data_IF_065686743080
#
_entry.id   IF_065686743080
#
_cell.length_a   1.000
_cell.length_b   1.000
_cell.length_c   1.000
_cell.angle_alpha   90.00
_cell.angle_beta   90.00
_cell.angle_gamma   90.00
#
_symmetry.space_group_name_H-M   'P 1'
#
loop_
_entity.id
_entity.type
_entity.pdbx_description
1 polymer ?
#
# COMPACT_ATOMS: atom_id res chain seq x y z
N UNK A 1 -3.89 66.14 -1.82
CA UNK A 1 -3.07 65.52 -0.89
C UNK A 1 -3.58 64.67 -0.54
N UNK A 2 -3.18 62.74 -0.85
CA UNK A 2 -1.85 62.35 -1.20
C UNK A 2 -2.05 61.79 -2.90
N UNK A 3 -0.99 61.53 -3.34
CA UNK A 3 -0.72 61.24 -5.11
C UNK A 3 -0.61 59.68 -4.99
N UNK A 4 -0.51 59.19 -6.32
CA UNK A 4 -0.67 57.89 -6.46
C UNK A 4 0.52 57.50 -6.75
N UNK A 5 1.92 57.77 -5.82
CA UNK A 5 2.68 57.08 -5.96
C UNK A 5 3.12 56.11 -4.22
N UNK A 6 2.02 56.70 -3.44
CA UNK A 6 2.29 55.31 -2.18
C UNK A 6 1.48 54.07 -2.77
N UNK A 7 0.77 53.92 -3.61
CA UNK A 7 -0.08 52.49 -3.33
C UNK A 7 0.94 51.67 -4.49
N UNK A 8 2.49 51.96 -5.22
CA UNK A 8 2.84 51.78 -5.87
C UNK A 8 4.20 51.25 -4.99
N UNK A 9 4.70 51.58 -3.89
CA UNK A 9 5.68 50.96 -2.92
C UNK A 9 5.27 49.69 -2.05
N UNK A 10 4.00 50.25 -1.62
CA UNK A 10 3.41 48.88 -0.90
C UNK A 10 3.24 47.56 -1.69
N UNK A 11 3.02 47.98 -3.25
CA UNK A 11 3.30 46.36 -4.14
C UNK A 11 4.39 46.10 -4.33
N UNK A 12 5.83 46.58 -4.43
CA UNK A 12 6.74 46.30 -4.53
C UNK A 12 7.15 45.71 -2.92
N UNK A 13 6.83 45.91 -2.25
CA UNK A 13 7.60 45.26 -0.60
C UNK A 13 6.65 44.15 -0.70
N UNK A 14 5.71 44.08 -0.73
CA UNK A 14 4.80 42.39 -0.90
C UNK A 14 5.52 41.55 -1.98
N UNK A 15 5.44 42.09 -3.08
CA UNK A 15 6.28 41.17 -3.77
C UNK A 15 7.70 40.81 -3.39
N UNK A 16 8.52 41.72 -3.06
CA UNK A 16 10.21 40.97 -2.11
C UNK A 16 9.86 39.91 -1.28
N UNK A 17 8.87 40.14 -0.87
CA UNK A 17 8.49 39.06 0.65
C UNK A 17 8.63 37.37 0.42
N UNK A 18 7.47 37.03 -1.11
CA UNK A 18 7.77 36.25 -1.36
C UNK A 18 8.30 35.29 -2.13
N UNK A 19 9.49 36.06 -2.66
CA UNK A 19 11.11 35.19 -3.28
C UNK A 19 11.70 35.21 -2.34
N UNK A 20 11.49 34.53 -1.05
CA UNK A 20 12.39 33.99 -0.73
C UNK A 20 13.16 32.48 -1.41
N UNK A 21 14.00 33.31 -2.08
CA UNK A 21 15.16 31.93 -2.86
C UNK A 21 15.69 30.97 -1.81
N UNK A 22 14.54 30.30 -0.79
CA UNK A 22 15.36 29.01 -0.48
C UNK A 22 15.60 28.53 -1.92
N UNK A 23 16.49 28.26 -2.40
CA UNK A 23 16.91 27.05 -2.91
C UNK A 23 16.88 26.01 -1.98
N UNK A 24 15.36 25.81 -1.59
CA UNK A 24 14.96 24.54 -1.03
C UNK A 24 15.67 23.47 -1.84
N UNK A 25 16.82 22.57 -1.36
CA UNK A 25 17.38 21.13 -1.74
C UNK A 25 16.40 20.19 -2.13
N UNK A 26 15.91 20.31 -3.63
CA UNK A 26 15.13 19.55 -4.16
C UNK A 26 15.02 18.60 -3.61
N UNK A 27 13.94 18.35 -3.22
CA UNK A 27 14.03 16.75 -2.19
C UNK A 27 13.83 15.68 -3.26
N UNK A 28 14.95 15.14 -2.83
CA UNK A 28 14.61 13.73 -3.70
C UNK A 28 14.25 12.40 -3.16
N UNK A 29 12.81 12.62 -3.57
CA UNK A 29 11.54 11.67 -3.55
C UNK A 29 11.60 10.27 -4.31
N UNK A 30 13.02 10.07 -4.84
CA UNK A 30 13.25 9.20 -5.80
C UNK A 30 13.16 7.82 -4.96
N UNK A 31 12.36 7.16 -5.39
CA UNK A 31 12.06 5.49 -4.79
C UNK A 31 11.15 5.92 -3.35
N UNK A 32 10.66 7.09 -3.35
CA UNK A 32 9.38 7.00 -2.21
C UNK A 32 7.65 6.48 -2.83
N UNK A 33 7.08 5.64 -2.05
CA UNK A 33 6.02 4.97 -2.46
C UNK A 33 5.29 5.80 -2.08
N UNK A 34 4.23 6.82 -2.62
CA UNK A 34 2.94 7.32 -2.53
C UNK A 34 1.81 6.41 -2.25
N UNK A 35 1.14 6.60 -0.93
CA UNK A 35 0.30 5.19 -0.84
C UNK A 35 -0.82 6.12 -1.59
N UNK A 36 -1.34 5.15 -2.96
CA UNK A 36 -2.39 5.23 -3.62
C UNK A 36 -3.87 5.26 -2.83
N UNK A 37 -4.46 6.90 -2.48
CA UNK A 37 -5.49 6.73 -2.41
C UNK A 37 -6.90 5.88 -2.57
N UNK A 38 -7.13 4.83 -1.95
CA UNK A 38 -8.54 4.15 -2.93
C UNK A 38 -10.06 4.74 -2.30
N UNK A 39 -10.38 5.37 -3.43
CA UNK A 39 -11.60 6.19 -3.45
C UNK A 39 -12.72 5.63 -3.37
N UNK A 40 -13.52 5.70 -2.60
CA UNK A 40 -15.11 4.94 -2.36
C UNK A 40 -16.15 5.82 -2.96
N UNK A 41 -16.96 5.70 -3.31
CA UNK A 41 -18.37 6.12 -3.24
C UNK A 41 -19.33 6.27 -2.31
N UNK A 42 -20.17 7.01 -2.46
CA UNK A 42 -20.71 7.31 -1.01
C UNK A 42 -21.70 6.14 -0.58
N UNK A 43 -21.80 5.06 -0.97
CA UNK A 43 -22.12 3.66 -0.80
C UNK A 43 -21.18 2.93 -0.04
N UNK A 44 -20.00 2.98 0.08
CA UNK A 44 -18.29 2.68 0.02
C UNK A 44 -18.46 1.26 -0.55
N UNK A 45 -18.70 1.42 -1.79
CA UNK A 45 -18.20 0.96 -2.64
C UNK A 45 -16.45 1.46 -3.36
N UNK A 46 -15.63 0.63 -3.81
CA UNK A 46 -14.58 0.82 -4.42
C UNK A 46 -15.07 1.62 -6.08
N UNK A 47 -14.43 3.28 -5.98
CA UNK A 47 -14.71 3.89 -6.81
C UNK A 47 -13.49 3.67 -7.74
N UNK A 48 -13.86 2.80 -8.84
CA UNK A 48 -12.64 2.23 -9.75
C UNK A 48 -12.35 3.38 -10.57
N UNK A 49 -13.07 4.73 -11.35
CA UNK A 49 -12.49 5.40 -12.21
C UNK A 49 -12.03 5.90 -11.25
N UNK A 50 -11.98 7.11 -10.07
CA UNK A 50 -11.52 7.52 -9.14
C UNK A 50 -9.71 7.01 -9.31
N UNK A 51 -10.21 5.52 -8.78
CA UNK A 51 -8.92 4.86 -8.50
C UNK A 51 -7.67 5.17 -9.83
N UNK A 52 -8.69 4.76 -10.81
CA UNK A 52 -7.12 5.03 -12.23
C UNK A 52 -7.13 6.00 -12.14
N UNK A 53 -7.31 7.50 -12.00
CA UNK A 53 -7.42 8.85 -11.81
C UNK A 53 -5.78 8.67 -10.59
N UNK A 54 -5.88 8.65 -10.01
CA UNK A 54 -5.15 8.29 -9.19
C UNK A 54 -3.73 7.81 -9.28
N UNK A 55 -3.60 6.56 -9.89
CA UNK A 55 -2.91 5.68 -10.37
C UNK A 55 -2.33 6.63 -11.57
N UNK A 56 -3.03 7.37 -12.64
CA UNK A 56 -2.81 7.91 -13.77
C UNK A 56 -1.78 9.45 -13.42
N UNK A 57 -2.18 10.12 -12.13
CA UNK A 57 -1.86 11.33 -11.33
C UNK A 57 -0.35 10.79 -10.74
N UNK A 58 -0.24 9.66 -10.17
CA UNK A 58 0.85 8.75 -9.38
C UNK A 58 1.92 8.77 -10.55
N UNK A 59 1.11 8.02 -11.57
CA UNK A 59 2.24 7.49 -12.81
C UNK A 59 2.89 8.51 -13.34
N UNK A 60 2.53 9.27 -13.23
CA UNK A 60 3.45 11.32 -13.82
C UNK A 60 4.71 11.66 -13.03
N UNK A 61 5.31 10.77 -11.94
CA UNK A 61 5.98 11.26 -10.64
C UNK A 61 7.17 10.07 -11.02
N UNK A 62 8.09 10.90 -11.30
CA UNK A 62 9.47 10.02 -11.68
C UNK A 62 9.88 9.03 -10.28
N UNK A 63 8.49 7.73 -9.91
CA UNK A 63 9.09 7.20 -9.19
C UNK A 63 10.05 5.94 -9.86
N UNK A 64 11.09 5.61 -9.17
CA UNK A 64 12.10 4.47 -9.70
C UNK A 64 11.78 3.32 -9.35
N UNK A 65 10.20 2.50 -9.20
CA UNK A 65 10.18 1.44 -8.12
C UNK A 65 9.58 1.11 -7.21
N UNK A 66 9.29 -0.19 -6.60
CA UNK A 66 8.87 -0.15 -5.15
C UNK A 66 10.19 -0.75 -4.34
N UNK A 67 9.94 0.50 -3.27
CA UNK A 67 10.77 0.32 -1.81
C UNK A 67 10.42 -0.71 -1.07
N UNK A 68 9.52 -1.33 -0.88
CA UNK A 68 8.73 -1.99 0.35
C UNK A 68 7.13 -2.07 -0.08
N UNK A 69 6.48 -3.16 0.89
CA UNK A 69 4.64 -3.23 0.95
C UNK A 69 4.09 -3.19 2.37
N UNK A 70 2.81 -2.87 2.44
CA UNK A 70 2.19 -3.24 3.52
C UNK A 70 1.03 -4.30 3.45
N UNK A 71 1.97 -5.91 3.98
CA UNK A 71 1.29 -7.00 2.92
C UNK A 71 0.23 -7.49 4.36
N UNK A 72 -0.61 -7.37 3.94
CA UNK A 72 -1.67 -8.59 5.00
C UNK A 72 -0.96 -10.04 5.59
N UNK A 73 -0.46 -10.38 4.71
CA UNK A 73 0.28 -11.88 4.43
C UNK A 73 1.22 -11.90 5.63
N UNK A 74 1.99 -10.48 5.71
CA UNK A 74 2.66 -10.59 6.73
C UNK A 74 2.68 -10.55 7.90
N UNK A 75 1.40 -11.04 8.48
CA UNK A 75 0.76 -11.23 9.94
C UNK A 75 1.21 -12.44 9.93
N UNK A 76 0.94 -13.62 9.13
CA UNK A 76 1.14 -14.63 9.30
C UNK A 76 2.49 -15.48 8.66
N UNK A 77 2.97 -14.73 7.31
CA UNK A 77 4.18 -15.26 6.77
C UNK A 77 5.34 -14.03 6.47
N UNK A 78 5.35 -12.92 7.93
CA UNK A 78 6.38 -12.02 7.59
C UNK A 78 7.97 -12.31 7.74
N UNK A 79 8.27 -12.97 7.96
CA UNK A 79 9.75 -13.55 7.62
C UNK A 79 9.95 -14.05 5.95
N UNK A 80 8.95 -14.41 5.33
CA UNK A 80 9.13 -14.67 4.23
C UNK A 80 9.12 -13.35 3.31
N UNK A 81 8.00 -12.87 3.35
CA UNK A 81 7.91 -11.51 2.76
C UNK A 81 8.92 -10.47 3.13
N UNK A 82 9.49 -10.34 3.84
CA UNK A 82 10.76 -9.74 4.39
C UNK A 82 12.18 -10.52 3.41
N UNK A 83 11.61 -12.06 3.12
CA UNK A 83 12.62 -12.16 2.59
C UNK A 83 13.01 -11.90 1.36
N UNK A 84 11.73 -11.95 0.49
CA UNK A 84 11.56 -11.45 -0.35
C UNK A 84 11.68 -10.31 -0.96
N UNK A 85 11.40 -9.09 -0.50
CA UNK A 85 11.81 -7.74 0.10
C UNK A 85 13.66 -7.90 0.04
N UNK A 86 14.24 -8.49 -0.03
CA UNK A 86 15.96 -8.64 0.13
C UNK A 86 16.40 -9.28 -0.67
N UNK A 87 15.40 -10.35 -0.67
CA UNK A 87 15.94 -11.41 -2.35
C UNK A 87 15.76 -9.97 -3.53
N UNK A 88 14.80 -9.38 -3.66
CA UNK A 88 14.86 -8.66 -4.66
C UNK A 88 15.55 -7.00 -4.37
N UNK A 89 15.82 -6.40 -3.27
CA UNK A 89 17.05 -5.27 -2.74
C UNK A 89 18.37 -5.66 -3.28
N UNK A 90 18.64 -6.97 -3.48
CA UNK A 90 20.01 -7.50 -3.71
C UNK A 90 20.39 -8.33 -5.08
N UNK A 91 18.94 -8.08 -5.66
CA UNK A 91 18.70 -8.62 -7.08
C UNK A 91 18.73 -9.73 -7.37
N UNK A 92 18.60 -10.65 -6.16
CA UNK A 92 18.24 -12.26 -6.44
C UNK A 92 16.43 -12.62 -7.13
N UNK A 93 16.84 -12.27 -8.42
CA UNK A 93 15.77 -11.81 -9.23
C UNK A 93 14.75 -13.46 -9.15
N UNK A 94 15.66 -14.64 -9.36
CA UNK A 94 15.20 -15.80 -9.75
C UNK A 94 14.52 -16.75 -8.68
N UNK A 95 15.51 -16.38 -6.83
CA UNK A 95 15.02 -16.67 -5.85
C UNK A 95 13.59 -15.95 -5.52
N UNK A 96 13.55 -14.48 -5.79
CA UNK A 96 12.83 -13.52 -5.26
C UNK A 96 11.18 -14.11 -5.98
N UNK A 97 11.84 -14.61 -7.54
CA UNK A 97 10.09 -14.73 -8.15
C UNK A 97 9.60 -16.34 -8.32
N UNK A 98 10.63 -17.61 -7.34
CA UNK A 98 10.43 -18.53 -7.05
C UNK A 98 9.38 -18.40 -5.88
N UNK A 99 9.99 -17.45 -4.89
CA UNK A 99 9.10 -17.34 -3.15
C UNK A 99 7.97 -16.48 -3.78
N UNK A 100 8.04 -15.60 -4.65
CA UNK A 100 6.79 -14.59 -4.91
C UNK A 100 5.40 -15.84 -4.89
N UNK A 101 5.99 -16.75 -6.47
CA UNK A 101 4.89 -17.47 -6.76
C UNK A 101 4.62 -18.61 -5.39
N UNK A 102 4.79 -19.13 -4.86
CA UNK A 102 4.25 -19.68 -3.66
C UNK A 102 3.51 -18.70 -2.77
N UNK A 103 3.76 -17.42 -2.79
CA UNK A 103 3.21 -16.72 -1.65
C UNK A 103 1.77 -15.90 -2.26
N UNK A 104 1.72 -16.46 -3.78
CA UNK A 104 0.34 -15.56 -4.61
C UNK A 104 -0.89 -16.38 -4.06
N UNK A 105 -1.12 -17.52 -4.07
CA UNK A 105 -2.43 -18.50 -3.47
C UNK A 105 -2.51 -18.11 -2.04
N UNK A 106 -1.51 -18.22 -0.98
CA UNK A 106 -1.89 -17.61 0.59
C UNK A 106 -2.26 -16.25 0.41
N UNK A 107 -1.89 -15.29 0.17
CA UNK A 107 -1.47 -13.48 -0.35
C UNK A 107 -3.48 -13.64 -0.58
N UNK A 108 -3.86 -14.23 -1.92
CA UNK A 108 -5.29 -14.37 -2.79
C UNK A 108 -5.83 -14.55 -1.56
N UNK A 109 -6.09 -15.43 -0.93
CA UNK A 109 -6.04 -16.17 -0.20
C UNK A 109 -6.94 -15.26 1.50
N UNK A 110 -6.01 -14.56 1.87
CA UNK A 110 -6.21 -13.86 2.99
C UNK A 110 -6.60 -12.56 2.70
N UNK A 111 -6.56 -12.21 1.72
CA UNK A 111 -6.94 -10.72 1.26
C UNK A 111 -8.63 -10.42 0.39
N UNK A 112 -8.34 -11.15 -1.34
CA UNK A 112 -9.16 -10.68 -2.11
C UNK A 112 -10.40 -11.99 -2.04
N UNK A 113 -10.23 -13.07 -1.74
CA UNK A 113 -11.07 -14.60 -1.43
C UNK A 113 -11.69 -14.61 0.11
N UNK A 114 -10.75 -14.40 0.91
CA UNK A 114 -11.61 -14.70 2.29
C UNK A 114 -11.30 -13.31 3.34
N UNK A 115 -10.08 -12.29 2.83
CA UNK A 115 -10.44 -11.31 3.57
C UNK A 115 -9.64 -11.44 4.66
N UNK A 116 -10.34 -10.87 6.22
CA UNK A 116 -10.25 -10.31 7.48
C UNK A 116 -10.28 -11.76 7.86
N UNK A 117 -11.75 -12.48 7.81
CA UNK A 117 -11.89 -13.64 8.39
C UNK A 117 -10.53 -15.06 7.94
N UNK A 118 -10.28 -14.60 6.95
CA UNK A 118 -9.10 -15.94 6.54
C UNK A 118 -7.91 -15.54 6.60
N UNK A 119 -7.65 -14.35 6.93
CA UNK A 119 -6.25 -13.84 7.73
C UNK A 119 -6.20 -14.21 9.17
N UNK A 120 -7.73 -13.88 10.22
CA UNK A 120 -7.54 -14.43 11.35
C UNK A 120 -7.52 -15.60 11.35
N UNK A 121 -8.12 -16.29 10.60
CA UNK A 121 -8.24 -18.25 10.78
C UNK A 121 -6.53 -18.36 10.50
N UNK A 122 -6.19 -17.70 9.44
CA UNK A 122 -4.30 -18.07 9.09
C UNK A 122 -3.50 -17.97 10.61
N UNK A 123 -3.75 -16.81 10.92
CA UNK A 123 -3.26 -16.23 12.12
C UNK A 123 -3.47 -17.41 13.42
N UNK A 124 -4.41 -17.93 13.51
CA UNK A 124 -4.83 -19.18 14.39
C UNK A 124 -3.86 -20.61 14.64
N UNK A 125 -3.76 -20.69 12.77
CA UNK A 125 -2.97 -21.81 12.93
C UNK A 125 -1.66 -21.52 12.88
N UNK A 126 -0.95 -20.45 12.70
CA UNK A 126 0.13 -20.12 12.87
C UNK A 126 0.18 -20.00 14.05
N UNK A 127 -0.32 -20.21 15.36
CA UNK A 127 -0.34 -19.69 16.92
C UNK A 127 -0.29 -18.31 16.95
N UNK A 128 -0.82 -17.25 16.58
CA UNK A 128 -1.26 -16.39 16.83
C UNK A 128 -2.59 -16.06 17.07
N UNK A 129 -2.92 -14.80 17.82
CA UNK A 129 -4.64 -14.64 18.12
C UNK A 129 -4.94 -13.96 16.72
N UNK A 130 -5.84 -14.89 16.43
CA UNK A 130 -6.36 -14.57 14.77
C UNK A 130 -8.22 -13.67 15.70
N UNK A 131 -8.65 -14.52 16.39
CA UNK A 131 -10.21 -14.81 17.02
C UNK A 131 -11.13 -13.97 15.88
N UNK A 132 -12.61 -14.00 16.52
CA UNK A 132 -13.45 -13.44 15.53
C UNK A 132 -13.57 -12.07 15.30
N UNK A 133 -14.65 -11.94 13.89
CA UNK A 133 -14.21 -10.87 13.44
C UNK A 133 -15.69 -10.26 14.03
N UNK A 134 -15.48 -9.04 13.85
CA UNK A 134 -16.44 -7.62 14.44
C UNK A 134 -17.45 -7.78 13.22
N UNK A 135 -18.88 -7.64 13.68
CA UNK A 135 -20.20 -7.82 12.36
C UNK A 135 -19.79 -6.21 12.19
N UNK A 136 -20.18 -6.07 10.66
CA UNK A 136 -20.52 -6.82 9.54
C UNK A 136 -19.75 -8.45 9.19
N UNK A 137 -19.02 -8.51 9.59
CA UNK A 137 -18.03 -9.70 8.87
C UNK A 137 -17.78 -10.64 9.81
N UNK A 138 -18.67 -11.67 8.94
CA UNK A 138 -18.94 -12.97 9.84
C UNK A 138 -17.29 -13.62 9.64
N UNK A 139 -17.53 -14.94 10.32
CA UNK A 139 -16.68 -16.51 10.41
C UNK A 139 -16.57 -17.11 8.92
N UNK A 140 -15.62 -18.03 8.57
CA UNK A 140 -15.80 -18.41 7.29
C UNK A 140 -16.82 -19.62 7.37
N UNK A 141 -17.26 -19.75 6.69
CA UNK A 141 -18.00 -21.41 6.82
C UNK A 141 -16.66 -22.37 6.61
N UNK A 142 -17.23 -24.05 6.93
CA UNK A 142 -16.31 -25.06 7.18
C UNK A 142 -15.73 -24.81 5.53
N UNK A 143 -16.53 -25.13 4.83
CA UNK A 143 -16.19 -25.18 2.93
C UNK A 143 -14.76 -23.91 2.43
N UNK A 144 -15.14 -22.84 2.96
CA UNK A 144 -14.08 -22.03 2.79
C UNK A 144 -12.87 -22.14 3.64
N UNK A 145 -12.77 -22.29 5.22
CA UNK A 145 -11.76 -22.72 5.47
C UNK A 145 -11.55 -23.93 4.91
N UNK A 146 -11.49 -25.37 4.40
CA UNK A 146 -10.91 -25.61 3.56
C UNK A 146 -10.18 -25.22 2.16
N UNK A 147 -10.82 -24.48 2.04
CA UNK A 147 -10.13 -24.29 0.78
C UNK A 147 -9.09 -22.92 1.12
N UNK A 148 -9.01 -22.23 1.75
CA UNK A 148 -8.16 -21.50 2.61
C UNK A 148 -7.31 -22.43 2.85
N UNK A 149 -7.02 -23.13 3.79
CA UNK A 149 -6.04 -24.35 4.18
C UNK A 149 -5.43 -24.93 2.90
N UNK A 150 -5.85 -25.18 2.15
CA UNK A 150 -5.65 -25.75 0.74
C UNK A 150 -4.81 -24.94 0.45
N UNK A 151 -4.91 -23.26 0.51
CA UNK A 151 -3.96 -22.33 -0.93
C UNK A 151 -3.15 -22.75 0.11
N UNK A 152 -2.69 -22.47 1.53
CA UNK A 152 -1.87 -22.67 2.50
C UNK A 152 -0.88 -24.07 2.21
N UNK A 153 -1.07 -25.34 2.14
CA UNK A 153 -0.44 -26.50 2.46
C UNK A 153 -0.05 -26.48 0.63
N UNK A 154 -0.76 -26.57 -0.06
CA UNK A 154 -0.22 -26.83 -1.13
C UNK A 154 0.83 -25.66 -2.28
N UNK A 155 1.03 -24.82 -0.50
CA UNK A 155 2.51 -23.95 -1.38
C UNK A 155 3.37 -24.14 -0.19
N UNK A 156 3.16 -25.31 0.24
CA UNK A 156 4.00 -25.91 1.48
C UNK A 156 4.29 -24.64 2.73
N UNK A 157 3.20 -24.06 3.44
CA UNK A 157 3.48 -22.84 4.80
C UNK A 157 2.44 -23.72 5.64
N UNK A 158 2.08 -24.88 6.07
CA UNK A 158 1.28 -25.41 6.58
C UNK A 158 1.55 -27.34 6.36
#
# INVERSE_FOLDING_TARGET
MLGPRMLASVRQGLRKSLSRNTRGKKVNITGIYPPVTTPFTANAEVDYGKLEENLHKLGTFPFRGAVGGVCGLANVLGAQVCQLERLCLTGQWEEARKLQLRLIEPNTAVTRRFGIPGLKKAMDWFGYYGGPCRAPLQGLSPAEEEALRLDFSSNGWI
#
